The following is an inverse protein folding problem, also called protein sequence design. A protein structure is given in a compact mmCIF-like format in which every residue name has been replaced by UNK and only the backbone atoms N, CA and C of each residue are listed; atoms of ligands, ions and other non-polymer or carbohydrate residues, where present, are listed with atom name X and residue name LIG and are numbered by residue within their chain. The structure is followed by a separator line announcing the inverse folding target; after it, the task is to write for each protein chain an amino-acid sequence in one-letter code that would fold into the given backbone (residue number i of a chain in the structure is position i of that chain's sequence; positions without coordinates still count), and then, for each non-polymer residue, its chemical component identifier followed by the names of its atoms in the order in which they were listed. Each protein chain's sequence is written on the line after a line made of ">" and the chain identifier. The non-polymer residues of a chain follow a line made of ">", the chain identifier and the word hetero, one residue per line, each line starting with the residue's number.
data_IF_550511232028
#
_entry.id   IF_550511232028
#
_cell.length_a   1.000
_cell.length_b   1.000
_cell.length_c   1.000
_cell.angle_alpha   90.00
_cell.angle_beta   90.00
_cell.angle_gamma   90.00
#
_symmetry.space_group_name_H-M   'P 1'
#
loop_
_entity.id
_entity.type
_entity.pdbx_description
1 polymer ?
#
# COMPACT_ATOMS: atom_id res chain seq x y z
N UNK A 1 -51.02 37.03 -19.78
CA UNK A 1 -50.14 37.38 -18.16
C UNK A 1 -49.97 35.83 -17.65
N UNK A 2 -50.90 35.12 -18.53
CA UNK A 2 -50.39 33.36 -17.74
C UNK A 2 -48.90 33.00 -18.50
N UNK A 3 -48.57 33.12 -19.46
CA UNK A 3 -47.26 32.74 -19.92
C UNK A 3 -46.01 33.13 -19.28
N UNK A 4 -45.88 34.42 -18.49
CA UNK A 4 -44.67 35.38 -18.01
C UNK A 4 -44.84 34.05 -16.31
N UNK A 5 -46.31 33.75 -15.46
CA UNK A 5 -45.82 33.13 -14.57
C UNK A 5 -45.34 31.59 -14.77
N UNK A 6 -45.49 31.50 -16.05
CA UNK A 6 -45.03 29.48 -16.75
C UNK A 6 -43.37 29.69 -16.72
N UNK A 7 -42.90 30.59 -17.24
CA UNK A 7 -41.66 31.04 -17.21
C UNK A 7 -40.68 31.48 -15.53
N UNK A 8 -41.48 32.00 -14.69
CA UNK A 8 -40.86 32.03 -13.71
C UNK A 8 -40.86 30.66 -12.96
N UNK A 9 -41.76 30.27 -12.46
CA UNK A 9 -41.72 28.63 -12.10
C UNK A 9 -40.22 27.73 -12.67
N UNK A 10 -40.44 27.68 -13.59
CA UNK A 10 -39.65 27.25 -14.84
C UNK A 10 -38.26 27.45 -14.18
N UNK A 11 -38.18 29.14 -14.04
CA UNK A 11 -36.56 29.18 -13.86
C UNK A 11 -36.35 29.12 -12.36
N UNK A 12 -37.43 29.43 -11.56
CA UNK A 12 -36.87 28.98 -9.90
C UNK A 12 -36.81 27.67 -10.13
N UNK A 13 -37.70 26.51 -10.87
CA UNK A 13 -37.03 24.96 -10.52
C UNK A 13 -35.86 24.60 -11.12
N UNK A 14 -35.69 25.91 -12.43
CA UNK A 14 -34.05 25.25 -12.64
C UNK A 14 -32.79 25.87 -11.51
N UNK A 15 -32.74 27.23 -10.78
CA UNK A 15 -32.07 27.13 -9.73
C UNK A 15 -32.03 26.65 -8.70
N UNK A 16 -33.45 26.18 -8.05
CA UNK A 16 -32.99 25.09 -7.17
C UNK A 16 -32.78 23.31 -7.52
N UNK A 17 -32.99 23.47 -8.85
CA UNK A 17 -32.27 22.34 -9.52
C UNK A 17 -30.11 22.03 -9.36
N UNK A 18 -29.86 23.50 -9.59
CA UNK A 18 -29.04 23.83 -9.70
C UNK A 18 -28.46 24.10 -8.19
N UNK A 19 -29.10 24.49 -7.08
CA UNK A 19 -28.56 23.98 -5.84
C UNK A 19 -28.07 22.68 -5.37
N UNK A 20 -28.56 21.51 -5.86
CA UNK A 20 -28.71 20.49 -5.40
C UNK A 20 -27.10 19.68 -5.77
N UNK A 21 -25.87 20.34 -6.40
CA UNK A 21 -24.42 19.45 -6.88
C UNK A 21 -23.86 20.62 -5.63
N UNK A 22 -24.13 20.64 -4.81
CA UNK A 22 -23.21 21.36 -3.49
C UNK A 22 -22.01 20.62 -3.19
N UNK A 23 -20.85 20.66 -3.42
CA UNK A 23 -20.08 19.28 -4.13
C UNK A 23 -19.55 18.56 -2.75
N UNK A 24 -19.68 17.00 -3.37
CA UNK A 24 -18.76 16.34 -2.47
C UNK A 24 -17.30 16.34 -2.49
N UNK A 25 -16.93 17.36 -2.73
CA UNK A 25 -15.60 18.20 -2.84
C UNK A 25 -15.08 18.56 -1.74
N UNK A 26 -14.13 17.93 -0.86
CA UNK A 26 -13.56 18.74 0.29
C UNK A 26 -12.17 19.14 0.17
N UNK A 27 -12.63 20.57 0.97
CA UNK A 27 -11.92 21.52 0.96
C UNK A 27 -9.74 21.18 1.79
N UNK A 28 -8.81 21.61 1.48
CA UNK A 28 -7.71 21.34 2.21
C UNK A 28 -7.59 21.49 4.12
N UNK A 29 -8.59 22.75 4.53
CA UNK A 29 -8.97 23.15 5.54
C UNK A 29 -9.75 21.80 6.15
N UNK A 30 -11.07 20.89 5.29
CA UNK A 30 -11.61 19.97 6.14
C UNK A 30 -10.99 18.97 6.14
N UNK A 31 -9.94 18.58 5.00
CA UNK A 31 -9.37 17.36 4.92
C UNK A 31 -7.89 17.44 6.20
N UNK A 32 -7.33 18.56 6.64
CA UNK A 32 -6.44 18.70 7.86
C UNK A 32 -7.37 18.53 8.82
N UNK A 33 -8.22 19.06 9.36
CA UNK A 33 -9.47 19.06 10.40
C UNK A 33 -9.48 17.58 10.76
N UNK A 34 -10.02 16.65 9.33
CA UNK A 34 -10.61 15.50 9.70
C UNK A 34 -8.65 14.36 9.94
N UNK A 35 -7.80 15.15 9.20
CA UNK A 35 -6.79 14.21 9.72
C UNK A 35 -6.54 14.23 11.16
N UNK A 36 -6.21 15.82 11.40
CA UNK A 36 -6.10 15.78 13.20
C UNK A 36 -6.67 15.08 13.91
N UNK A 37 -8.68 15.26 13.63
CA UNK A 37 -9.20 14.30 14.57
C UNK A 37 -9.20 13.28 14.51
N UNK A 38 -8.91 12.45 13.29
CA UNK A 38 -9.13 10.88 13.35
C UNK A 38 -7.05 10.44 14.43
N UNK A 39 -6.07 11.38 13.42
CA UNK A 39 -5.10 10.92 14.37
C UNK A 39 -5.21 10.71 15.93
N UNK A 40 -5.72 12.29 16.47
CA UNK A 40 -6.83 12.07 17.82
C UNK A 40 -7.51 11.56 18.53
N UNK A 41 -7.93 11.05 17.67
CA UNK A 41 -9.46 9.65 18.10
C UNK A 41 -8.26 8.15 18.13
N UNK A 42 -7.32 7.99 17.11
CA UNK A 42 -6.74 6.64 17.33
C UNK A 42 -5.74 6.97 18.46
N UNK A 43 -4.96 7.91 18.34
CA UNK A 43 -3.73 8.10 19.28
C UNK A 43 -3.54 9.14 19.95
N UNK A 44 -4.68 8.98 21.25
CA UNK A 44 -5.32 10.19 21.76
C UNK A 44 -4.29 10.61 22.88
N UNK A 45 -2.94 10.39 23.25
CA UNK A 45 -1.69 11.10 23.95
C UNK A 45 -0.56 11.86 22.79
N UNK A 46 -0.48 10.91 21.83
CA UNK A 46 -0.03 12.01 21.24
C UNK A 46 -0.35 13.34 20.68
N UNK A 47 1.25 14.30 20.18
CA UNK A 47 0.71 15.59 19.90
C UNK A 47 1.30 15.13 18.28
N UNK A 48 0.19 16.28 17.23
CA UNK A 48 0.44 16.00 15.59
C UNK A 48 0.41 17.12 15.46
N UNK A 49 1.70 17.45 14.57
CA UNK A 49 1.81 19.00 13.84
C UNK A 49 1.81 18.24 12.16
N UNK A 50 0.45 18.71 11.40
CA UNK A 50 0.13 18.56 10.64
C UNK A 50 0.29 19.74 9.68
N UNK A 51 1.41 19.72 8.47
CA UNK A 51 1.89 21.02 7.94
C UNK A 51 2.23 20.31 6.51
N UNK A 52 2.41 21.30 5.35
CA UNK A 52 3.07 21.03 4.13
C UNK A 52 1.73 19.80 3.19
N UNK A 53 0.70 20.73 2.93
CA UNK A 53 -0.63 20.07 2.08
C UNK A 53 0.07 20.44 0.51
N UNK A 54 0.15 18.85 0.18
CA UNK A 54 0.11 18.50 -1.85
C UNK A 54 -0.96 17.88 -1.56
N UNK A 55 -1.44 18.39 -2.80
CA UNK A 55 -2.71 18.04 -3.89
C UNK A 55 -1.84 16.91 -4.59
N UNK A 56 -2.85 15.89 -4.54
CA UNK A 56 -2.56 14.64 -5.15
C UNK A 56 -3.32 14.97 -6.51
N UNK A 57 -3.47 15.20 -8.09
CA UNK A 57 -4.00 15.31 -8.94
C UNK A 57 -4.35 14.50 -9.85
N UNK A 58 -4.75 14.88 -10.79
CA UNK A 58 -4.82 14.54 -12.40
C UNK A 58 -5.06 15.55 -13.37
N UNK A 59 -5.39 15.10 -14.59
CA UNK A 59 -6.08 16.63 -15.35
C UNK A 59 -7.17 16.79 -15.26
N UNK A 60 -8.33 16.01 -14.15
CA UNK A 60 -9.93 16.66 -14.16
C UNK A 60 -9.53 16.96 -12.55
N UNK A 61 -8.39 17.31 -12.22
CA UNK A 61 -8.24 17.72 -10.56
C UNK A 61 -8.32 17.14 -9.41
N UNK A 62 -8.11 18.16 -8.59
CA UNK A 62 -7.63 17.14 -6.92
C UNK A 62 -8.48 15.79 -6.75
N UNK A 63 -7.52 14.64 -6.26
CA UNK A 63 -8.22 13.78 -5.88
C UNK A 63 -8.08 13.16 -4.32
N UNK A 64 -6.84 13.63 -3.71
CA UNK A 64 -6.47 13.28 -2.26
C UNK A 64 -5.60 14.40 -2.07
N UNK A 65 -5.80 14.69 -0.58
CA UNK A 65 -4.69 15.41 -0.36
C UNK A 65 -3.17 14.46 0.78
N UNK A 66 -1.85 15.33 0.37
CA UNK A 66 -1.07 14.53 0.97
C UNK A 66 -0.71 15.57 1.86
N UNK A 67 -0.41 15.30 3.58
CA UNK A 67 0.05 16.11 4.59
C UNK A 67 1.12 15.36 5.29
N UNK A 68 2.36 15.95 5.14
CA UNK A 68 3.39 16.12 6.65
C UNK A 68 2.59 15.74 7.94
N UNK A 69 3.08 14.98 8.72
CA UNK A 69 2.65 14.56 10.21
C UNK A 69 3.64 14.08 11.02
N UNK A 70 3.93 15.30 11.76
CA UNK A 70 5.68 15.57 12.50
C UNK A 70 6.85 14.47 11.56
N UNK A 71 6.70 13.64 11.83
CA UNK A 71 7.89 13.13 10.94
C UNK A 71 7.24 11.66 9.84
N UNK A 72 6.04 11.43 9.67
CA UNK A 72 5.45 10.57 9.13
C UNK A 72 4.24 11.88 8.08
N UNK A 73 3.41 11.22 7.66
CA UNK A 73 2.81 11.59 6.81
C UNK A 73 0.60 10.93 6.51
N UNK A 74 0.02 11.27 6.26
CA UNK A 74 -1.32 11.18 5.92
C UNK A 74 -2.07 11.79 4.63
N UNK A 75 -2.51 10.44 3.86
CA UNK A 75 -3.22 10.70 3.11
C UNK A 75 -4.79 10.59 2.79
N UNK A 76 -4.96 11.71 2.45
CA UNK A 76 -7.05 12.17 3.08
C UNK A 76 -7.70 12.48 1.58
N UNK A 77 -8.92 11.71 1.22
CA UNK A 77 -9.36 11.43 0.30
C UNK A 77 -10.06 13.08 -0.25
N UNK A 78 -10.21 13.46 -1.15
CA UNK A 78 -10.73 14.74 -1.47
C UNK A 78 -12.59 14.59 -1.59
N UNK A 79 -13.24 13.27 -1.59
CA UNK A 79 -14.66 13.14 -1.72
C UNK A 79 -15.04 12.50 -0.68
N UNK A 80 -16.40 13.08 -0.41
CA UNK A 80 -16.94 12.90 0.88
C UNK A 80 -17.94 11.80 0.69
N UNK A 81 -17.92 10.79 -0.74
CA UNK A 81 -18.08 9.51 -1.02
C UNK A 81 -16.97 8.63 -0.15
N UNK A 82 -16.20 8.87 -0.22
CA UNK A 82 -14.99 8.38 -0.30
C UNK A 82 -14.69 8.00 1.71
N UNK A 83 -14.23 6.93 2.16
CA UNK A 83 -13.55 7.19 3.61
C UNK A 83 -12.87 8.28 3.52
N UNK A 84 -12.31 8.62 4.42
CA UNK A 84 -11.71 10.15 4.82
C UNK A 84 -9.69 9.82 4.99
N UNK A 85 -9.44 8.51 5.46
CA UNK A 85 -8.57 8.48 5.75
C UNK A 85 -7.95 7.21 4.86
N UNK A 86 -7.06 7.77 3.66
CA UNK A 86 -6.71 6.41 2.80
C UNK A 86 -5.31 5.71 3.29
N UNK A 87 -4.67 6.77 3.96
CA UNK A 87 -2.86 6.05 4.31
C UNK A 87 -2.72 6.85 5.69
N UNK A 88 -2.03 6.38 6.42
CA UNK A 88 -0.85 6.91 7.47
C UNK A 88 0.02 6.75 8.25
N UNK A 89 1.42 7.50 8.99
CA UNK A 89 2.24 7.35 9.11
C UNK A 89 2.66 8.84 10.42
N UNK A 90 2.39 8.58 11.26
CA UNK A 90 2.91 9.43 12.45
C UNK A 90 4.07 9.83 13.54
N UNK A 91 4.94 9.57 13.06
CA UNK A 91 6.12 9.89 13.47
C UNK A 91 7.75 9.00 13.04
N UNK A 92 7.24 8.61 11.83
CA UNK A 92 8.54 8.59 11.04
C UNK A 92 7.97 8.30 9.23
N UNK A 93 9.23 8.05 8.46
CA UNK A 93 9.13 7.57 7.26
C UNK A 93 8.28 8.53 6.00
N UNK A 94 8.28 9.93 6.09
CA UNK A 94 8.01 10.92 5.60
C UNK A 94 9.33 11.22 4.39
N UNK A 95 8.36 10.82 3.11
CA UNK A 95 8.92 11.18 1.56
C UNK A 95 8.29 12.37 1.22
N UNK A 96 9.02 12.72 0.04
CA UNK A 96 8.27 13.90 -1.02
C UNK A 96 7.52 13.00 -1.88
N UNK A 97 6.44 13.44 -2.25
CA UNK A 97 5.53 12.87 -3.50
C UNK A 97 6.40 12.85 -4.86
N UNK A 98 7.44 13.16 -4.96
CA UNK A 98 8.79 13.66 -5.99
C UNK A 98 9.51 12.16 -5.93
N UNK A 99 9.47 11.30 -5.19
CA UNK A 99 10.19 10.18 -4.74
C UNK A 99 10.06 8.75 -5.66
N UNK A 100 10.89 8.07 -6.07
CA UNK A 100 11.11 7.10 -7.10
C UNK A 100 9.98 6.09 -6.59
N UNK A 101 10.03 6.07 -5.65
CA UNK A 101 9.43 4.25 -4.83
C UNK A 101 8.23 4.13 -5.89
N UNK A 102 8.40 3.11 -6.48
CA UNK A 102 7.76 2.45 -7.49
C UNK A 102 6.15 1.42 -7.23
N UNK A 103 6.07 1.35 -6.13
CA UNK A 103 5.48 0.25 -5.49
C UNK A 103 4.06 1.22 -4.75
N UNK A 104 4.67 2.41 -4.09
CA UNK A 104 3.76 3.46 -3.46
C UNK A 104 3.25 3.84 -4.79
N UNK A 105 3.75 4.52 -6.28
CA UNK A 105 2.80 5.43 -6.71
C UNK A 105 2.08 3.94 -7.82
N UNK A 106 2.64 3.00 -8.02
CA UNK A 106 1.34 1.89 -7.96
C UNK A 106 0.08 2.18 -7.48
N UNK A 107 0.33 2.02 -5.99
CA UNK A 107 -0.67 2.06 -5.23
C UNK A 107 -1.56 3.15 -5.26
N UNK A 108 -0.98 3.76 -5.20
CA UNK A 108 -1.34 5.73 -5.35
C UNK A 108 -2.10 5.87 -6.87
N UNK A 109 -1.28 5.05 -7.82
CA UNK A 109 -2.15 5.41 -9.12
C UNK A 109 -3.61 4.44 -9.28
N UNK A 110 -3.57 3.33 -8.39
CA UNK A 110 -4.83 2.38 -8.25
C UNK A 110 -5.35 2.77 -7.54
N UNK A 111 -5.29 3.81 -6.69
CA UNK A 111 -6.29 4.17 -5.70
C UNK A 111 -6.64 5.23 -6.28
N UNK A 112 -6.12 6.50 -7.06
CA UNK A 112 -6.08 7.76 -7.58
C UNK A 112 -7.56 7.03 -9.22
N UNK A 113 -7.83 5.61 -9.61
CA UNK A 113 -8.60 5.16 -10.57
C UNK A 113 -10.23 5.03 -9.66
N UNK A 114 -10.00 4.49 -8.55
CA UNK A 114 -10.70 4.33 -7.55
C UNK A 114 -11.52 5.90 -7.23
N UNK A 115 -11.08 6.64 -6.57
CA UNK A 115 -11.37 7.82 -6.68
C UNK A 115 -12.65 8.60 -7.92
N UNK A 116 -11.50 8.76 -8.83
CA UNK A 116 -12.07 9.13 -10.15
C UNK A 116 -13.29 8.34 -10.27
N UNK A 117 -14.28 6.85 -9.97
CA UNK A 117 -15.08 6.14 -10.21
C UNK A 117 -16.11 6.97 -9.56
N UNK A 118 -15.64 7.02 -8.32
CA UNK A 118 -16.51 7.35 -7.09
C UNK A 118 -16.63 9.04 -7.62
N UNK A 119 -16.24 9.90 -8.18
CA UNK A 119 -16.38 11.28 -8.20
C UNK A 119 -17.38 11.59 -9.57
N UNK A 120 -17.30 10.64 -10.33
CA UNK A 120 -18.21 10.27 -11.54
C UNK A 120 -19.57 9.72 -11.34
N UNK A 121 -19.72 9.10 -10.13
CA UNK A 121 -21.21 8.69 -9.47
C UNK A 121 -21.31 7.07 -10.20
N UNK A 122 -20.28 6.80 -10.92
CA UNK A 122 -20.81 5.42 -11.37
C UNK A 122 -20.52 4.02 -10.73
N UNK A 123 -20.42 4.51 -9.31
CA UNK A 123 -20.49 3.31 -8.64
C UNK A 123 -21.06 3.42 -6.87
N UNK A 124 -22.00 2.59 -6.28
CA UNK A 124 -21.80 2.84 -4.87
C UNK A 124 -20.53 2.57 -4.00
N UNK A 125 -20.45 3.37 -2.97
CA UNK A 125 -19.00 3.21 -2.11
C UNK A 125 -20.07 2.10 -0.93
N UNK A 126 -18.62 0.83 -0.94
CA UNK A 126 -18.82 -0.36 -0.24
C UNK A 126 -19.20 0.28 1.58
N UNK A 127 -18.91 1.63 1.56
CA UNK A 127 -18.61 1.67 3.08
C UNK A 127 -20.17 2.42 3.11
N UNK A 128 -20.97 2.38 4.47
CA UNK A 128 -22.36 2.82 4.58
C UNK A 128 -21.76 4.44 4.66
N UNK A 129 -22.67 5.45 4.46
CA UNK A 129 -22.78 6.23 4.51
C UNK A 129 -21.55 7.24 4.69
N UNK A 130 -20.53 7.34 4.27
CA UNK A 130 -19.25 7.69 4.33
C UNK A 130 -19.22 9.29 4.59
N UNK A 131 -20.40 10.42 3.55
CA UNK A 131 -20.64 11.70 3.96
C UNK A 131 -20.67 12.02 5.16
N UNK A 132 -21.50 11.22 6.25
CA UNK A 132 -21.90 11.21 7.65
C UNK A 132 -20.63 10.77 8.43
N UNK A 133 -19.79 10.34 8.09
CA UNK A 133 -18.44 10.28 8.73
C UNK A 133 -17.51 10.98 8.43
N UNK A 134 -17.32 11.82 7.50
CA UNK A 134 -16.77 12.96 7.64
C UNK A 134 -17.60 13.92 7.99
N UNK A 135 -18.60 13.95 8.18
CA UNK A 135 -19.09 15.36 8.90
C UNK A 135 -18.97 14.85 10.62
N UNK A 136 -19.06 13.81 10.92
CA UNK A 136 -18.54 13.58 12.44
C UNK A 136 -17.46 13.74 13.16
N UNK A 137 -16.61 12.98 12.16
CA UNK A 137 -14.83 13.93 11.83
C UNK A 137 -14.67 15.22 12.01
N UNK A 138 -15.56 15.77 10.83
CA UNK A 138 -15.35 17.40 10.90
C UNK A 138 -15.66 17.94 12.47
N UNK A 139 -16.76 17.79 13.68
CA UNK A 139 -17.21 18.04 14.05
C UNK A 139 -16.78 18.32 15.56
N UNK A 140 -15.59 17.34 15.46
CA UNK A 140 -14.99 16.87 16.84
C UNK A 140 -15.57 16.42 18.24
N UNK A 141 -14.95 15.23 18.01
CA UNK A 141 -15.55 14.13 19.76
C UNK A 141 -16.36 13.74 20.54
N UNK A 142 -17.66 14.62 20.54
CA UNK A 142 -18.27 14.12 21.33
C UNK A 142 -19.06 13.06 20.63
N UNK A 143 -19.56 13.12 18.92
CA UNK A 143 -20.44 12.36 18.40
C UNK A 143 -19.06 10.98 17.45
N UNK A 144 -18.14 10.74 17.98
CA UNK A 144 -17.26 9.67 17.63
C UNK A 144 -16.68 9.30 18.45
N UNK A 145 -16.59 8.09 18.56
CA UNK A 145 -15.42 7.46 19.62
C UNK A 145 -14.97 6.14 19.63
N UNK A 146 -14.19 5.75 19.78
CA UNK A 146 -13.10 4.59 19.63
C UNK A 146 -13.51 3.67 20.28
N UNK A 147 -14.17 2.70 20.12
CA UNK A 147 -15.27 1.56 21.01
C UNK A 147 -13.94 1.04 21.30
N UNK A 148 -12.97 0.26 20.29
CA UNK A 148 -12.06 -0.83 20.85
C UNK A 148 -10.92 -0.63 19.84
N UNK A 149 -9.83 -0.17 20.15
CA UNK A 149 -8.59 -0.45 19.37
C UNK A 149 -8.59 -2.49 19.42
N UNK A 150 -8.99 -2.31 18.23
CA UNK A 150 -8.68 -4.33 17.95
C UNK A 150 -7.37 -4.36 17.98
N UNK A 151 -6.53 -4.86 19.09
CA UNK A 151 -4.91 -5.04 18.93
C UNK A 151 -3.99 -5.12 17.59
N UNK A 152 -3.58 -4.52 17.07
CA UNK A 152 -3.13 -4.59 16.07
C UNK A 152 -1.66 -5.25 15.99
N UNK A 153 -0.90 -6.32 15.50
CA UNK A 153 -0.32 -6.39 15.66
C UNK A 153 0.91 -6.10 14.64
N UNK A 154 1.43 -4.69 15.17
CA UNK A 154 2.56 -4.10 14.38
C UNK A 154 4.22 -5.00 14.71
N UNK A 155 4.32 -6.06 13.60
CA UNK A 155 5.95 -6.52 13.38
C UNK A 155 6.76 -5.24 12.79
N UNK A 156 7.38 -4.49 14.12
CA UNK A 156 8.43 -3.67 13.62
C UNK A 156 9.69 -4.14 13.00
N UNK A 157 9.41 -4.51 11.65
CA UNK A 157 10.98 -5.54 10.66
C UNK A 157 12.01 -4.68 10.94
N UNK A 158 13.08 -5.33 11.60
CA UNK A 158 14.66 -4.65 11.58
C UNK A 158 15.19 -4.41 9.87
N UNK A 159 14.09 -4.95 8.92
CA UNK A 159 14.50 -4.43 8.23
C UNK A 159 14.06 -3.20 7.14
N UNK A 160 13.22 -2.55 7.61
CA UNK A 160 12.93 -1.83 6.33
C UNK A 160 13.55 -0.38 5.94
N UNK A 161 15.06 -1.14 6.00
CA UNK A 161 15.63 -0.23 4.94
C UNK A 161 16.41 -0.64 3.96
N UNK A 162 15.53 -2.06 3.86
CA UNK A 162 15.88 -2.55 2.51
C UNK A 162 15.33 -1.89 1.28
N UNK A 163 16.42 -1.19 0.25
CA UNK A 163 16.05 -0.86 -1.09
C UNK A 163 16.31 -1.69 -2.25
N UNK A 164 15.59 -1.10 -3.50
CA UNK A 164 16.23 -1.79 -4.90
C UNK A 164 17.66 -1.12 -5.58
N UNK A 165 17.98 -0.04 -4.64
CA UNK A 165 19.12 0.37 -5.45
C UNK A 165 20.31 0.06 -4.25
N UNK A 166 21.62 0.98 -4.73
CA UNK A 166 22.91 0.62 -3.45
C UNK A 166 22.45 1.10 -2.09
N UNK A 167 22.70 -0.19 -1.25
CA UNK A 167 23.98 -0.81 -1.87
C UNK A 167 23.34 -2.39 -2.26
N UNK A 168 21.94 -2.39 -1.81
CA UNK A 168 20.99 -3.63 -2.39
C UNK A 168 21.31 -4.32 -3.44
N UNK A 169 21.59 -3.28 -4.22
CA UNK A 169 21.59 -4.14 -5.94
C UNK A 169 23.43 -4.03 -6.31
N UNK A 170 24.19 -3.77 -5.70
CA UNK A 170 25.73 -3.91 -5.82
C UNK A 170 26.00 -5.04 -6.46
N UNK A 171 25.26 -5.93 -6.83
CA UNK A 171 25.60 -7.52 -7.77
C UNK A 171 25.32 -7.43 -8.41
N UNK A 172 23.85 -7.05 -8.85
CA UNK A 172 22.84 -7.04 -10.06
C UNK A 172 23.45 -6.86 -11.47
N UNK A 173 22.96 -7.57 -12.60
CA UNK A 173 23.97 -7.15 -13.75
C UNK A 173 23.92 -5.82 -14.06
N UNK A 174 24.32 -5.38 -15.08
CA UNK A 174 24.76 -3.99 -15.62
C UNK A 174 24.57 -4.15 -16.65
N UNK A 175 24.01 -2.96 -17.70
CA UNK A 175 23.59 -3.05 -18.95
C UNK A 175 24.78 -2.98 -19.62
N UNK A 176 24.73 -2.89 -21.23
CA UNK A 176 25.87 -2.76 -21.96
C UNK A 176 26.37 -1.64 -21.83
N UNK A 177 25.56 0.00 -21.22
CA UNK A 177 26.22 1.11 -20.99
C UNK A 177 26.41 1.07 -19.63
N UNK A 178 26.95 0.07 -19.13
CA UNK A 178 27.70 0.06 -17.47
C UNK A 178 26.55 0.64 -16.60
N UNK A 179 25.39 0.79 -16.72
CA UNK A 179 24.38 1.09 -15.37
C UNK A 179 23.61 0.13 -14.90
N UNK A 180 23.49 -0.14 -13.49
CA UNK A 180 23.52 -1.11 -12.79
C UNK A 180 21.80 -1.68 -12.71
N UNK A 181 21.73 -2.88 -13.19
CA UNK A 181 20.06 -3.22 -12.75
C UNK A 181 19.31 -2.96 -11.23
N UNK A 182 18.34 -2.28 -10.63
CA UNK A 182 17.46 -2.28 -9.59
C UNK A 182 17.66 -4.00 -9.28
N UNK A 183 17.74 -3.85 -7.90
CA UNK A 183 17.29 -5.60 -7.42
C UNK A 183 15.99 -6.01 -7.82
N UNK A 184 14.82 -5.03 -7.84
CA UNK A 184 13.08 -5.64 -8.43
C UNK A 184 12.82 -5.98 -6.62
N UNK A 185 11.37 -5.43 -6.80
CA UNK A 185 10.86 -5.31 -5.79
C UNK A 185 10.52 -6.78 -5.08
N UNK A 186 10.21 -7.34 -5.86
CA UNK A 186 10.05 -9.25 -5.73
C UNK A 186 11.59 -9.77 -4.90
N UNK A 187 12.26 -9.37 -5.46
CA UNK A 187 13.97 -9.65 -4.74
C UNK A 187 13.85 -9.21 -3.34
N UNK A 188 13.72 -7.93 -3.56
CA UNK A 188 13.83 -7.01 -2.10
C UNK A 188 12.93 -7.42 -0.49
N UNK A 189 11.57 -7.95 -1.06
CA UNK A 189 10.58 -8.09 -0.34
C UNK A 189 11.11 -9.85 0.06
N UNK A 190 11.38 -10.36 -0.46
CA UNK A 190 12.19 -11.46 -0.53
C UNK A 190 13.63 -11.54 0.56
N UNK A 191 14.40 -10.68 0.13
CA UNK A 191 15.16 -10.69 1.02
C UNK A 191 14.92 -9.53 2.92
N UNK A 192 13.88 -8.87 2.31
CA UNK A 192 13.32 -8.54 3.74
C UNK A 192 12.97 -9.46 4.94
N UNK A 193 12.21 -10.12 4.25
CA UNK A 193 11.97 -11.90 4.74
C UNK A 193 12.52 -12.77 5.34
N UNK A 194 13.85 -13.05 4.70
CA UNK A 194 15.01 -13.42 4.75
C UNK A 194 15.40 -13.16 5.82
N UNK A 195 15.88 -12.15 5.96
CA UNK A 195 16.56 -11.25 6.90
C UNK A 195 15.90 -11.42 8.10
N UNK A 196 14.69 -10.96 8.43
CA UNK A 196 13.81 -10.88 9.21
C UNK A 196 13.86 -12.38 9.83
N UNK A 197 13.78 -13.53 9.28
CA UNK A 197 13.99 -14.63 9.68
C UNK A 197 15.13 -15.33 10.24
N UNK A 198 16.72 -14.44 9.81
CA UNK A 198 17.75 -14.87 9.87
C UNK A 198 17.95 -16.59 8.93
N UNK A 199 17.37 -16.43 7.92
CA UNK A 199 16.76 -17.84 7.81
C UNK A 199 17.25 -17.82 5.72
N UNK A 200 17.58 -18.94 5.07
CA UNK A 200 18.18 -19.74 5.59
C UNK A 200 19.41 -19.45 5.46
N UNK A 201 20.37 -20.40 6.57
CA UNK A 201 22.08 -20.36 6.58
C UNK A 201 22.39 -20.61 5.27
N UNK A 202 22.13 -21.46 3.90
CA UNK A 202 22.50 -22.00 3.26
C UNK A 202 21.52 -22.54 2.05
N UNK A 203 21.61 -21.97 1.00
CA UNK A 203 20.78 -21.84 -0.44
C UNK A 203 20.54 -23.65 -0.66
N UNK A 204 19.73 -23.50 -2.36
CA UNK A 204 19.49 -24.51 -1.90
C UNK A 204 19.11 -24.79 -4.15
N UNK A 205 19.82 -25.87 -4.74
CA UNK A 205 20.01 -25.94 -5.67
C UNK A 205 20.57 -24.99 -6.78
N UNK A 206 20.11 -25.24 -8.17
CA UNK A 206 21.05 -24.26 -9.00
C UNK A 206 20.08 -23.67 -9.98
N UNK A 207 20.17 -22.37 -10.26
CA UNK A 207 18.99 -21.46 -10.70
C UNK A 207 20.29 -21.53 -12.04
N UNK A 208 19.46 -21.73 -13.25
CA UNK A 208 19.84 -21.27 -14.81
C UNK A 208 18.60 -20.07 -14.80
N UNK A 209 19.36 -19.11 -15.18
CA UNK A 209 18.87 -17.89 -15.47
C UNK A 209 19.24 -17.38 -17.01
N UNK A 210 17.65 -17.36 -17.87
CA UNK A 210 18.41 -16.39 -19.04
C UNK A 210 17.02 -15.13 -19.66
N UNK A 211 18.04 -13.91 -19.39
CA UNK A 211 16.93 -12.56 -19.58
C UNK A 211 16.99 -12.26 -20.83
N UNK A 212 16.33 -12.57 -21.51
CA UNK A 212 15.69 -12.29 -22.80
C UNK A 212 14.99 -10.65 -22.78
N UNK A 213 14.65 -10.27 -21.56
CA UNK A 213 13.39 -9.34 -21.95
C UNK A 213 13.74 -7.99 -21.36
N UNK A 214 15.31 -7.17 -21.31
CA UNK A 214 15.36 -5.97 -20.61
C UNK A 214 16.60 -5.46 -21.86
N UNK A 215 17.20 -4.66 -21.25
CA UNK A 215 18.31 -3.79 -21.73
C UNK A 215 20.24 -4.60 -20.69
N UNK A 216 19.80 -5.51 -19.55
CA UNK A 216 20.31 -6.28 -19.46
C UNK A 216 20.45 -7.83 -19.63
N UNK A 217 21.03 -8.41 -20.78
CA UNK A 217 20.93 -9.93 -21.31
C UNK A 217 22.09 -10.44 -20.43
N UNK A 218 21.57 -11.63 -20.17
CA UNK A 218 22.46 -12.65 -19.95
C UNK A 218 22.41 -14.04 -19.18
N UNK A 219 23.01 -14.92 -19.92
CA UNK A 219 23.06 -16.52 -19.37
C UNK A 219 23.67 -16.79 -18.18
N UNK A 220 23.43 -16.94 -16.96
CA UNK A 220 23.70 -17.64 -15.88
C UNK A 220 23.24 -18.73 -15.53
N UNK A 221 24.40 -19.46 -14.87
CA UNK A 221 23.76 -21.01 -14.37
C UNK A 221 24.71 -20.86 -12.63
N UNK A 222 24.05 -20.45 -11.87
CA UNK A 222 24.50 -20.29 -10.33
C UNK A 222 23.94 -21.21 -9.70
N UNK A 223 24.69 -21.91 -8.61
CA UNK A 223 24.75 -23.07 -7.44
C UNK A 223 24.43 -22.56 -6.33
N UNK A 224 22.92 -22.10 -6.15
CA UNK A 224 22.61 -21.54 -4.66
C UNK A 224 23.24 -22.49 -3.45
N UNK A 225 23.39 -23.59 -4.05
CA UNK A 225 23.60 -25.03 -2.84
C UNK A 225 25.36 -24.69 -2.46
N UNK A 226 25.91 -23.97 -2.91
CA UNK A 226 27.18 -23.42 -2.79
C UNK A 226 27.45 -22.01 -1.80
N UNK A 227 26.25 -21.57 -1.58
CA UNK A 227 25.69 -20.31 -0.84
C UNK A 227 25.72 -20.41 0.58
N UNK A 228 26.50 -19.94 1.44
CA UNK A 228 26.02 -19.34 2.90
C UNK A 228 26.39 -18.16 3.37
N UNK A 229 24.75 -17.43 3.98
CA UNK A 229 24.48 -16.67 4.28
C UNK A 229 24.65 -16.18 5.92
N UNK A 230 25.48 -15.47 6.47
CA UNK A 230 25.36 -15.13 7.41
C UNK A 230 25.24 -13.82 8.34
N UNK A 231 23.32 -14.13 9.00
CA UNK A 231 22.63 -13.26 9.32
C UNK A 231 23.27 -12.49 10.51
N UNK A 232 24.07 -12.90 10.94
CA UNK A 232 24.24 -12.17 11.94
C UNK A 232 25.49 -10.92 11.55
N UNK A 233 24.94 -9.70 11.75
CA UNK A 233 25.70 -8.47 11.64
C UNK A 233 26.00 -8.19 9.58
N UNK A 234 24.97 -8.55 9.29
CA UNK A 234 25.21 -8.24 7.70
C UNK A 234 25.57 -6.98 7.16
N UNK A 235 26.42 -7.05 6.46
CA UNK A 235 27.01 -5.79 6.06
C UNK A 235 26.20 -5.37 4.54
N UNK A 236 26.75 -4.34 4.15
CA UNK A 236 26.23 -3.74 2.88
C UNK A 236 26.54 -4.81 1.81
N UNK A 237 27.05 -5.50 1.59
CA UNK A 237 28.02 -7.01 0.64
C UNK A 237 27.04 -7.89 1.02
N UNK A 238 26.85 -8.43 1.80
CA UNK A 238 25.79 -9.25 2.28
C UNK A 238 24.62 -9.12 2.16
N UNK A 239 23.78 -7.88 2.29
CA UNK A 239 22.30 -7.41 1.86
C UNK A 239 22.46 -7.49 0.37
N UNK A 240 23.51 -7.17 -0.47
CA UNK A 240 23.48 -7.11 -1.98
C UNK A 240 23.84 -8.48 -2.26
N UNK A 241 24.41 -9.18 -1.54
CA UNK A 241 24.25 -10.50 -1.84
C UNK A 241 22.76 -11.53 -1.70
N UNK A 242 22.32 -11.49 -0.80
CA UNK A 242 21.04 -11.94 -0.24
C UNK A 242 19.81 -11.38 -1.81
N UNK A 243 20.32 -9.96 -2.07
CA UNK A 243 18.87 -9.74 -3.14
C UNK A 243 19.53 -9.77 -4.32
N UNK A 244 20.57 -10.33 -4.88
CA UNK A 244 20.99 -10.68 -5.47
C UNK A 244 20.51 -12.42 -6.11
N UNK A 245 20.96 -13.09 -4.79
CA UNK A 245 20.96 -14.48 -4.95
C UNK A 245 18.95 -14.94 -5.07
N UNK A 246 18.33 -13.83 -4.26
CA UNK A 246 16.93 -14.01 -4.30
C UNK A 246 16.10 -13.25 -5.37
N UNK A 247 16.65 -12.72 -6.42
CA UNK A 247 16.55 -11.99 -7.73
C UNK A 247 16.46 -13.29 -8.64
N UNK A 248 17.87 -13.97 -8.34
CA UNK A 248 18.63 -15.16 -8.98
C UNK A 248 16.99 -16.15 -9.15
N UNK A 249 17.09 -16.28 -7.67
CA UNK A 249 16.01 -17.45 -7.86
C UNK A 249 14.70 -17.55 -8.32
N UNK A 250 14.09 -15.98 -8.51
CA UNK A 250 12.98 -16.01 -9.29
C UNK A 250 12.84 -15.53 -10.67
N UNK A 251 14.35 -15.88 -11.29
CA UNK A 251 14.27 -15.68 -12.61
C UNK A 251 14.07 -14.26 -13.33
N UNK A 252 14.70 -13.49 -12.16
CA UNK A 252 14.36 -11.76 -12.56
C UNK A 252 14.45 -11.28 -13.78
N UNK A 253 13.74 -10.86 -14.58
CA UNK A 253 13.83 -9.49 -15.58
C UNK A 253 14.48 -8.04 -15.26
N UNK A 254 15.74 -8.36 -15.01
CA UNK A 254 16.30 -7.66 -14.79
C UNK A 254 16.35 -6.03 -15.56
N UNK A 255 15.94 -4.61 -15.01
CA UNK A 255 16.22 -3.63 -15.46
C UNK A 255 17.12 -2.40 -15.03
N UNK A 256 17.41 -1.72 -15.44
CA UNK A 256 18.18 -0.30 -14.97
C UNK A 256 17.05 0.52 -14.11
N UNK A 257 15.91 0.71 -15.17
CA UNK A 257 14.94 1.39 -13.74
C UNK A 257 13.82 0.59 -13.19
N UNK A 258 13.35 -0.81 -13.44
CA UNK A 258 12.60 -1.48 -13.01
C UNK A 258 12.90 -3.07 -13.41
N UNK A 259 13.30 -4.14 -12.32
CA UNK A 259 13.08 -5.40 -12.55
C UNK A 259 12.16 -5.83 -11.80
N UNK A 260 11.11 -7.27 -13.11
CA UNK A 260 10.48 -7.92 -12.43
C UNK A 260 10.45 -9.49 -12.57
N UNK A 261 9.82 -10.29 -11.51
CA UNK A 261 9.72 -11.42 -11.66
C UNK A 261 8.58 -11.99 -11.28
N UNK A 262 7.79 -13.15 -11.36
CA UNK A 262 5.99 -13.75 -11.25
C UNK A 262 5.99 -14.28 -10.17
N UNK A 263 4.95 -14.10 -9.82
CA UNK A 263 4.58 -14.65 -8.02
C UNK A 263 4.75 -15.86 -7.80
N UNK A 264 4.56 -16.56 -8.98
CA UNK A 264 4.57 -18.20 -8.83
C UNK A 264 6.15 -18.24 -8.63
N UNK A 265 7.74 -17.58 -9.50
CA UNK A 265 8.43 -18.15 -8.95
C UNK A 265 8.99 -17.28 -8.06
N UNK A 266 8.52 -16.76 -7.48
CA UNK A 266 8.75 -16.20 -5.90
C UNK A 266 8.19 -17.04 -4.56
N UNK A 267 6.95 -17.65 -5.05
CA UNK A 267 6.49 -18.95 -4.55
C UNK A 267 7.53 -19.78 -3.98
N UNK A 268 7.96 -20.39 -5.17
CA UNK A 268 8.62 -21.96 -5.59
C UNK A 268 10.26 -21.82 -4.80
N UNK A 269 10.65 -19.97 -5.29
CA UNK A 269 11.88 -20.01 -4.70
C UNK A 269 12.08 -19.71 -3.14
N UNK A 270 10.95 -19.19 -2.47
CA UNK A 270 11.06 -19.34 -1.32
C UNK A 270 11.13 -20.86 -0.48
N UNK A 271 10.18 -21.64 -1.02
CA UNK A 271 10.53 -23.40 -0.62
C UNK A 271 11.53 -23.99 -1.26
N UNK A 272 11.67 -23.79 -2.59
CA UNK A 272 12.84 -24.84 -2.98
C UNK A 272 14.51 -24.28 -3.16
N UNK A 273 14.40 -23.03 -3.23
CA UNK A 273 16.03 -22.57 -3.24
C UNK A 273 16.42 -21.85 -1.84
N UNK A 274 15.33 -21.52 -1.20
CA UNK A 274 15.65 -20.90 0.32
C UNK A 274 15.29 -21.91 1.66
N UNK A 275 14.76 -22.73 1.43
CA UNK A 275 14.36 -24.25 2.21
C UNK A 275 13.11 -23.75 3.20
N UNK A 276 12.45 -22.36 2.67
CA UNK A 276 11.15 -22.06 3.82
C UNK A 276 10.33 -23.72 3.49
N UNK A 277 9.91 -23.93 4.89
CA UNK A 277 8.62 -25.54 4.93
C UNK A 277 7.30 -24.95 4.11
N UNK A 278 6.66 -23.45 4.20
CA UNK A 278 5.81 -23.38 3.15
C UNK A 278 5.79 -22.02 2.72
N UNK A 279 5.40 -21.78 1.10
CA UNK A 279 5.09 -20.58 1.02
C UNK A 279 3.06 -21.13 0.06
N UNK A 280 2.62 -20.10 0.37
CA UNK A 280 1.23 -20.02 -0.21
C UNK A 280 0.62 -18.73 -0.33
N UNK A 281 -0.06 -18.85 -1.93
CA UNK A 281 -0.68 -17.53 -2.07
C UNK A 281 -1.73 -17.48 -1.90
N UNK A 282 -2.46 -16.67 -1.25
CA UNK A 282 -3.95 -16.21 -1.49
C UNK A 282 -3.93 -15.18 -1.84
N UNK A 283 -5.35 -15.26 -2.59
CA UNK A 283 -5.85 -14.26 -3.56
C UNK A 283 -6.78 -13.02 -2.84
N UNK A 284 -7.04 -12.17 -3.07
CA UNK A 284 -7.45 -10.93 -2.48
C UNK A 284 -9.04 -11.12 -3.36
N UNK A 285 -9.04 -11.54 -4.36
CA UNK A 285 -10.09 -11.79 -5.41
C UNK A 285 -11.27 -12.54 -4.26
N UNK A 286 -10.67 -13.79 -4.01
CA UNK A 286 -11.34 -14.70 -3.01
C UNK A 286 -11.81 -14.53 -1.67
N UNK A 287 -11.19 -13.46 -1.06
CA UNK A 287 -11.29 -12.91 0.02
C UNK A 287 -12.31 -11.71 0.53
N UNK A 288 -13.85 -11.54 0.93
CA UNK A 288 -14.40 -10.58 1.65
C UNK A 288 -13.34 -9.48 2.71
N UNK A 289 -13.27 -8.53 2.95
CA UNK A 289 -12.68 -7.00 3.16
C UNK A 289 -12.71 -7.87 4.76
N UNK A 290 -13.52 -8.82 5.81
CA UNK A 290 -13.29 -9.07 6.86
C UNK A 290 -12.51 -10.07 6.77
N UNK A 291 -12.82 -11.41 6.08
CA UNK A 291 -11.54 -12.26 6.02
C UNK A 291 -10.26 -12.17 5.72
N UNK A 292 -10.01 -11.11 4.58
CA UNK A 292 -8.60 -11.01 4.38
C UNK A 292 -7.92 -10.13 5.16
N UNK A 293 -8.94 -9.44 6.16
CA UNK A 293 -8.25 -8.79 7.33
C UNK A 293 -7.89 -9.79 8.14
N UNK A 294 -8.55 -10.62 8.37
CA UNK A 294 -8.03 -11.92 9.15
C UNK A 294 -7.66 -12.87 8.84
N UNK A 295 -6.61 -13.22 7.70
CA UNK A 295 -6.18 -14.16 7.30
C UNK A 295 -4.45 -13.36 7.45
N UNK A 296 -4.28 -12.15 7.32
CA UNK A 296 -3.26 -10.98 7.47
C UNK A 296 -3.57 -10.92 9.13
N UNK A 297 -4.20 -10.69 9.74
CA UNK A 297 -3.94 -10.64 11.59
C UNK A 297 -3.55 -12.03 12.09
N UNK A 298 -3.97 -13.11 11.49
CA UNK A 298 -3.65 -14.70 11.81
C UNK A 298 -2.10 -14.46 11.67
N UNK A 299 -1.57 -14.01 10.55
CA UNK A 299 -0.05 -14.25 10.49
C UNK A 299 0.91 -13.36 11.08
N UNK A 300 0.74 -11.76 11.06
CA UNK A 300 1.18 -11.28 11.52
C UNK A 300 1.12 -11.00 12.87
N UNK A 301 0.15 -11.66 13.93
CA UNK A 301 0.06 -12.12 14.87
C UNK A 301 0.92 -12.78 15.69
N UNK A 302 1.02 -13.76 14.70
CA UNK A 302 2.11 -15.00 14.48
C UNK A 302 3.53 -15.06 14.74
N UNK A 303 4.01 -13.57 14.58
CA UNK A 303 5.33 -12.70 13.43
C UNK A 303 5.35 -13.68 12.69
N UNK A 304 4.96 -13.81 11.73
CA UNK A 304 4.86 -13.62 10.12
C UNK A 304 4.46 -12.92 9.12
N UNK A 305 5.55 -11.95 9.29
CA UNK A 305 5.13 -10.63 8.34
C UNK A 305 5.00 -11.73 6.77
N UNK A 306 4.38 -11.33 5.79
CA UNK A 306 3.60 -11.39 4.94
C UNK A 306 4.30 -11.05 3.27
N UNK A 307 4.25 -11.24 2.41
CA UNK A 307 4.57 -10.35 0.60
C UNK A 307 3.49 -10.50 0.32
N UNK A 308 3.40 -9.14 0.15
CA UNK A 308 1.89 -8.38 -0.32
C UNK A 308 2.19 -8.12 -1.98
N UNK A 309 1.02 -8.31 -2.86
CA UNK A 309 1.32 -8.42 -3.94
C UNK A 309 0.19 -7.42 -4.83
N UNK A 310 0.09 -6.75 -5.77
CA UNK A 310 -0.46 -6.35 -6.58
C UNK A 310 -0.03 -5.62 -8.23
N UNK A 311 -1.28 -6.58 -8.59
CA UNK A 311 -1.23 -6.11 -10.29
C UNK A 311 -2.23 -5.67 -10.97
N UNK A 312 -1.02 -4.11 -11.94
CA UNK A 312 -2.17 -3.81 -12.49
C UNK A 312 -1.61 -3.46 -14.04
N UNK A 313 -2.35 -2.45 -15.05
CA UNK A 313 -1.87 -2.47 -16.30
C UNK A 313 -0.56 -2.38 -16.92
N UNK A 314 0.09 -1.76 -16.12
CA UNK A 314 1.45 -1.66 -16.14
C UNK A 314 2.46 -2.68 -15.22
N UNK A 315 2.01 -3.55 -14.77
CA UNK A 315 2.38 -4.63 -14.33
C UNK A 315 2.43 -4.96 -12.63
N UNK A 316 3.36 -6.00 -12.42
CA UNK A 316 2.74 -6.36 -10.87
C UNK A 316 4.32 -5.96 -10.31
N UNK A 317 3.58 -5.85 -8.91
CA UNK A 317 4.03 -4.92 -7.78
C UNK A 317 4.45 -5.93 -6.34
N UNK A 318 5.44 -5.85 -5.40
CA UNK A 318 5.76 -6.75 -4.42
C UNK A 318 6.10 -6.23 -3.39
N UNK A 319 5.59 -6.16 -2.11
CA UNK A 319 6.40 -5.73 -0.93
C UNK A 319 5.88 -6.40 0.28
N UNK A 320 6.37 -6.02 1.39
CA UNK A 320 5.81 -6.62 2.61
C UNK A 320 5.04 -6.10 3.41
N UNK A 321 4.31 -7.14 3.94
CA UNK A 321 3.17 -6.07 5.07
C UNK A 321 3.21 -7.17 6.44
N UNK A 322 3.54 -5.99 7.29
CA UNK A 322 4.32 -6.37 8.60
C UNK A 322 3.62 -6.19 9.93
N UNK A 323 2.38 -5.21 9.44
CA UNK A 323 1.67 -4.85 10.42
C UNK A 323 0.43 -4.95 10.48
N UNK A 324 -0.78 -4.77 10.94
CA UNK A 324 -2.23 -4.79 10.82
C UNK A 324 -2.87 -4.09 11.93
N UNK A 325 -3.97 -3.42 12.11
CA UNK A 325 -4.55 -2.62 13.03
C UNK A 325 -5.97 -2.57 12.18
N UNK A 326 -6.98 -2.80 13.24
CA UNK A 326 -8.38 -1.83 12.51
C UNK A 326 -9.24 -1.42 14.21
N UNK A 327 -9.75 -0.58 13.88
CA UNK A 327 -10.51 0.70 14.85
C UNK A 327 -11.67 0.26 14.53
N UNK A 328 -12.60 0.06 15.46
CA UNK A 328 -14.18 0.02 15.44
C UNK A 328 -13.99 1.17 16.16
N UNK A 329 -15.18 2.43 15.00
CA UNK A 329 -15.55 3.06 15.72
C UNK A 329 -16.94 3.63 15.87
N UNK A 330 -17.49 3.61 16.63
CA UNK A 330 -19.11 4.61 16.68
C UNK A 330 -18.99 5.86 16.33
N UNK A 331 -19.89 5.81 15.26
CA UNK A 331 -20.69 7.03 15.43
C UNK A 331 -22.13 7.31 15.28
N UNK A 332 -22.45 8.48 16.34
CA UNK A 332 -23.70 8.28 17.20
C UNK A 332 -24.52 9.23 16.45
N UNK A 333 -24.14 9.88 14.75
CA UNK A 333 -25.18 10.66 14.27
C UNK A 333 -26.16 9.39 13.37
N UNK A 334 -25.82 8.35 13.16
CA UNK A 334 -26.29 7.30 12.41
C UNK A 334 -26.57 5.93 13.35
N UNK A 335 -26.15 6.03 14.39
CA UNK A 335 -26.41 4.89 15.55
C UNK A 335 -25.46 3.61 15.18
N UNK A 336 -24.46 3.73 13.74
CA UNK A 336 -23.41 2.34 13.71
C UNK A 336 -22.12 2.75 13.91
N UNK A 337 -21.21 1.02 13.58
CA UNK A 337 -19.96 1.27 14.52
C UNK A 337 -19.23 1.18 12.94
N UNK A 338 -18.58 1.23 12.60
CA UNK A 338 -17.50 0.65 11.66
C UNK A 338 -15.71 0.25 11.69
N UNK A 339 -15.34 -0.85 11.13
CA UNK A 339 -14.29 -1.11 11.44
C UNK A 339 -13.53 -0.55 10.32
N UNK A 340 -12.44 -0.30 10.64
CA UNK A 340 -11.38 0.70 10.02
C UNK A 340 -9.87 -0.41 9.44
N UNK A 341 -10.00 -1.53 8.79
CA UNK A 341 -8.81 -1.83 8.63
C UNK A 341 -7.67 -1.49 7.72
N UNK A 342 -6.54 -1.61 8.53
CA UNK A 342 -5.20 -1.17 7.89
C UNK A 342 -4.47 -1.94 7.34
N UNK A 343 -3.57 -2.35 6.57
CA UNK A 343 -1.60 -3.42 6.44
C UNK A 343 -0.88 -2.33 7.05
N UNK A 344 0.59 -2.01 7.92
CA UNK A 344 1.24 -1.75 7.43
C UNK A 344 1.91 -2.14 6.28
N UNK A 345 2.22 -1.26 5.15
CA UNK A 345 2.71 -1.25 4.29
C UNK A 345 4.54 -0.98 4.21
N UNK A 346 5.49 -2.46 4.44
CA UNK A 346 6.98 -2.26 3.98
C UNK A 346 6.77 -2.07 2.11
N UNK A 347 7.24 -0.95 1.72
CA UNK A 347 7.69 -0.79 0.41
C UNK A 347 9.01 -1.25 -0.24
N UNK A 348 9.90 -1.66 0.34
CA UNK A 348 11.15 -1.72 -0.06
C UNK A 348 11.67 -0.50 -0.43
N UNK A 349 11.74 0.46 -0.28
CA UNK A 349 13.07 1.43 -0.51
C UNK A 349 13.03 2.34 0.66
N UNK A 350 14.01 1.66 1.35
CA UNK A 350 14.02 2.29 2.82
C UNK A 350 13.93 3.24 3.86
N UNK A 351 12.42 3.24 3.65
CA UNK A 351 11.24 3.36 4.91
C UNK A 351 10.49 4.37 3.89
N UNK A 352 10.97 4.83 2.93
CA UNK A 352 9.71 5.76 2.15
C UNK A 352 8.42 5.45 2.08
N UNK A 353 7.65 6.15 2.61
CA UNK A 353 6.47 6.25 2.96
C UNK A 353 5.86 4.79 3.39
N UNK A 354 6.58 3.95 4.02
CA UNK A 354 6.12 3.43 4.89
C UNK A 354 4.88 3.31 5.67
N UNK A 355 4.35 2.58 6.00
CA UNK A 355 2.91 2.92 6.96
C UNK A 355 1.89 2.56 7.00
N UNK A 356 0.72 2.72 7.51
CA UNK A 356 -0.73 1.96 7.92
C UNK A 356 -1.60 2.78 6.47
N UNK A 357 -1.46 1.37 5.77
CA UNK A 357 -2.81 1.80 4.67
C UNK A 357 -3.93 1.13 4.60
N UNK A 358 -5.25 1.98 4.32
CA UNK A 358 -6.36 1.47 4.63
C UNK A 358 -6.76 -0.21 3.50
N UNK A 359 -7.43 -0.88 3.99
CA UNK A 359 -7.37 -2.36 3.22
C UNK A 359 -9.05 -2.33 2.67
N UNK A 360 -9.86 -1.77 2.83
CA UNK A 360 -10.98 -2.03 2.21
C UNK A 360 -11.01 -0.90 0.78
N UNK A 361 -12.14 -1.60 -0.15
CA UNK A 361 -12.53 -1.15 -1.23
C UNK A 361 -12.71 0.63 -0.60
N UNK A 362 -13.08 1.62 -1.45
CA UNK A 362 -13.86 3.08 -1.58
C UNK A 362 -14.74 2.69 -2.40
N UNK A 363 -14.99 1.94 -3.36
CA UNK A 363 -16.09 1.72 -4.58
C UNK A 363 -16.22 0.43 -4.47
N UNK A 364 -17.11 0.10 -5.03
CA UNK A 364 -17.87 -1.19 -4.77
C UNK A 364 -17.37 -2.37 -5.94
N UNK A 365 -16.74 -3.64 -5.77
CA UNK A 365 -15.95 -4.51 -6.53
C UNK A 365 -16.58 -5.11 -8.13
N UNK A 366 -17.69 -4.68 -8.45
CA UNK A 366 -18.17 -5.00 -9.58
C UNK A 366 -18.03 -3.93 -10.48
N UNK A 367 -17.55 -2.79 -9.97
CA UNK A 367 -16.86 -1.71 -11.13
C UNK A 367 -15.46 -1.37 -11.49
N UNK A 368 -14.14 -1.27 -10.34
CA UNK A 368 -12.79 -1.32 -10.63
C UNK A 368 -12.91 -2.33 -9.60
N UNK A 369 -11.93 -3.04 -9.91
CA UNK A 369 -11.38 -4.30 -9.13
C UNK A 369 -9.75 -4.57 -8.53
N UNK A 370 -8.62 -3.00 -8.40
CA UNK A 370 -7.60 -3.33 -7.92
C UNK A 370 -7.36 -4.31 -7.04
N UNK A 371 -8.15 -4.19 -5.77
CA UNK A 371 -8.50 -4.95 -4.59
C UNK A 371 -8.13 -6.45 -5.07
N UNK A 372 -9.08 -6.58 -6.53
CA UNK A 372 -8.97 -8.32 -6.36
C UNK A 372 -7.64 -8.76 -6.91
N UNK A 373 -7.25 -7.84 -7.82
CA UNK A 373 -5.73 -8.15 -8.49
C UNK A 373 -4.48 -8.09 -7.44
N UNK A 374 -5.24 -8.38 -6.23
CA UNK A 374 -4.28 -8.40 -4.74
C UNK A 374 -4.17 -9.42 -4.84
N UNK A 375 -2.61 -10.33 -4.16
CA UNK A 375 -2.43 -11.76 -3.27
C UNK A 375 -1.43 -11.47 -2.51
N UNK A 376 -1.49 -12.23 -1.43
CA UNK A 376 -0.26 -12.41 -0.10
C UNK A 376 0.38 -13.75 -0.44
N UNK A 377 1.61 -13.57 -0.12
CA UNK A 377 2.33 -14.96 0.29
C UNK A 377 2.58 -15.42 1.49
N UNK A 378 1.60 -16.04 2.07
CA UNK A 378 1.97 -16.73 3.28
C UNK A 378 3.21 -17.40 3.76
N UNK A 379 4.03 -17.04 4.77
CA UNK A 379 5.45 -17.49 4.62
C UNK A 379 5.63 -18.53 5.75
N UNK A 380 6.15 -20.07 5.95
CA UNK A 380 6.37 -20.41 6.94
C UNK A 380 8.01 -20.96 7.18
N UNK A 381 8.67 -20.91 8.00
CA UNK A 381 9.94 -20.98 7.91
C UNK A 381 10.07 -22.83 8.48
#
# INVERSE_FOLDING_TARGET
>A
MKIIKIKQILLGLFMLLSLGMWGQNVSVNEAEKVASNFLKLINPKSTFVISNAEEIKDDEGSLMYFFKVNDGFVIVANDKKAFPILAYNDNKNFATLASTNNEFQFWLSELKKQIRVLKQGISAPTLNKPAEIWNDLLLNSTKIKLISNIKGCPLSLNTETYNQKQPYNSLCPQSAQGVRAVTGCVATAMSEIMDYYNYPAKGNGQVTWNDTSTDVVGNLTFNLSDQNYNWNNMSDMDKAKISYHAGLAVNMNYGTISSGATLGNLRNALVNNFRFSSATIVPRSTNGISNWYSILKAEICNNRPVIYTGVGNVGGHAWVADGVVSFTIRFWTFNTTIDTPFAYMNWGWGGAFNGYYYLDNIVANNVYNFNTNQSIVKIVK
#
